data_IF_904842448125
#
_entry.id   IF_904842448125
#
_cell.length_a   1.000
_cell.length_b   1.000
_cell.length_c   1.000
_cell.angle_alpha   90.00
_cell.angle_beta   90.00
_cell.angle_gamma   90.00
#
_symmetry.space_group_name_H-M   'P 1'
#
loop_
_entity.id
_entity.type
_entity.pdbx_description
1 polymer ?
#
# COMPACT_ATOMS: atom_id res chain seq x y z
N UNK A 1 25.89 -59.23 -19.57
CA UNK A 1 26.46 -59.86 -18.21
C UNK A 1 25.74 -59.35 -17.25
N UNK A 2 24.57 -60.15 -16.46
CA UNK A 2 23.93 -59.34 -15.52
C UNK A 2 24.54 -59.94 -14.24
N UNK A 3 25.38 -59.09 -13.60
CA UNK A 3 25.90 -59.32 -12.35
C UNK A 3 25.03 -59.70 -11.24
N UNK A 4 25.09 -60.67 -10.62
CA UNK A 4 24.11 -60.88 -9.14
C UNK A 4 24.73 -60.64 -8.16
N UNK A 5 24.07 -59.62 -7.15
CA UNK A 5 25.06 -59.65 -5.70
C UNK A 5 24.11 -60.11 -4.98
N UNK A 6 24.62 -61.11 -4.13
CA UNK A 6 24.65 -62.07 -2.94
C UNK A 6 24.80 -61.46 -2.13
N UNK A 7 23.33 -60.63 -1.34
CA UNK A 7 23.49 -60.37 0.07
C UNK A 7 23.11 -61.21 0.97
N UNK A 8 23.88 -61.68 2.03
CA UNK A 8 24.04 -62.31 3.62
C UNK A 8 23.54 -61.39 4.76
N UNK A 9 22.38 -61.62 4.92
CA UNK A 9 22.09 -60.76 6.34
C UNK A 9 21.75 -62.09 7.18
N UNK A 10 22.83 -61.99 8.27
CA UNK A 10 22.81 -63.02 9.54
C UNK A 10 21.95 -62.11 10.60
N UNK A 11 21.43 -62.27 11.16
CA UNK A 11 20.78 -61.95 12.55
C UNK A 11 21.14 -62.85 13.08
N UNK A 12 21.47 -62.49 14.77
CA UNK A 12 22.26 -63.44 15.57
C UNK A 12 21.68 -64.26 15.65
N UNK A 13 19.70 -64.57 16.14
CA UNK A 13 19.08 -65.45 16.30
C UNK A 13 18.20 -65.81 15.84
N UNK A 14 18.09 -65.49 14.37
CA UNK A 14 17.50 -66.28 13.35
C UNK A 14 17.50 -67.23 12.29
N UNK A 15 17.50 -68.13 12.00
CA UNK A 15 16.95 -68.98 10.73
C UNK A 15 17.76 -68.06 9.16
N UNK A 16 18.93 -68.41 8.61
CA UNK A 16 19.74 -67.74 7.53
C UNK A 16 18.49 -67.70 6.41
N UNK A 17 18.16 -66.70 6.01
CA UNK A 17 17.63 -66.32 4.67
C UNK A 17 17.72 -65.98 3.63
N UNK A 18 18.36 -66.08 2.79
CA UNK A 18 19.41 -66.03 1.30
C UNK A 18 18.03 -65.14 0.42
N UNK A 19 18.16 -64.21 0.97
CA UNK A 19 17.52 -63.19 -0.64
C UNK A 19 18.43 -63.49 -1.69
N UNK A 20 17.91 -63.83 -2.84
CA UNK A 20 18.37 -63.10 -4.28
C UNK A 20 17.54 -62.50 -5.13
N UNK A 21 18.37 -60.96 -4.26
CA UNK A 21 17.68 -59.70 -5.33
C UNK A 21 18.62 -59.31 -6.60
N UNK A 22 17.81 -58.73 -7.56
CA UNK A 22 18.48 -58.35 -8.36
C UNK A 22 18.84 -57.06 -8.36
N UNK A 23 20.54 -56.72 -8.63
CA UNK A 23 20.74 -55.84 -8.78
C UNK A 23 19.59 -53.98 -9.41
N UNK A 24 18.88 -54.90 -10.15
CA UNK A 24 17.80 -53.91 -10.50
C UNK A 24 16.95 -53.66 -9.36
N UNK A 25 16.26 -54.70 -8.82
CA UNK A 25 15.51 -54.30 -7.51
C UNK A 25 15.93 -53.12 -6.24
N UNK A 26 17.29 -53.79 -6.10
CA UNK A 26 17.80 -52.71 -5.06
C UNK A 26 18.01 -51.35 -5.48
N UNK A 27 18.22 -51.15 -6.69
CA UNK A 27 18.21 -49.47 -7.57
C UNK A 27 17.28 -49.43 -7.52
N UNK A 28 15.98 -49.78 -7.84
CA UNK A 28 14.80 -49.06 -8.23
C UNK A 28 14.42 -48.84 -6.54
N UNK A 29 14.74 -49.62 -5.52
CA UNK A 29 14.33 -49.40 -4.12
C UNK A 29 14.98 -47.95 -3.47
N UNK A 30 16.54 -47.80 -3.82
CA UNK A 30 17.15 -46.84 -3.55
C UNK A 30 16.12 -45.35 -4.07
N UNK A 31 16.92 -45.80 -5.50
CA UNK A 31 15.70 -44.49 -6.20
C UNK A 31 14.02 -44.30 -5.85
N UNK A 32 13.26 -45.19 -5.31
CA UNK A 32 12.52 -45.12 -4.84
C UNK A 32 12.05 -44.18 -3.78
N UNK A 33 13.45 -44.38 -2.88
CA UNK A 33 13.39 -43.61 -1.50
C UNK A 33 13.85 -42.32 -1.33
N UNK A 34 14.76 -41.84 -2.53
CA UNK A 34 14.98 -40.61 -2.84
C UNK A 34 14.15 -40.05 -3.31
N UNK A 35 13.40 -40.51 -4.19
CA UNK A 35 11.93 -39.79 -5.09
C UNK A 35 11.14 -39.61 -3.29
N UNK A 36 10.95 -40.50 -2.67
CA UNK A 36 10.05 -40.54 -1.93
C UNK A 36 10.12 -39.42 -0.87
N UNK A 37 11.71 -39.37 -0.75
CA UNK A 37 12.12 -37.88 0.17
C UNK A 37 12.18 -36.71 -0.27
N UNK A 38 12.16 -36.51 -1.74
CA UNK A 38 12.17 -35.50 -2.70
C UNK A 38 10.63 -34.97 -2.64
N UNK A 39 9.66 -35.88 -2.59
CA UNK A 39 8.36 -35.52 -2.90
C UNK A 39 8.18 -35.25 -0.88
N UNK A 40 8.03 -35.39 -0.13
CA UNK A 40 8.19 -34.99 0.89
C UNK A 40 8.65 -33.72 1.45
N UNK A 41 10.04 -33.30 1.12
CA UNK A 41 10.61 -31.85 0.91
C UNK A 41 9.66 -30.63 0.20
N UNK A 42 9.63 -31.28 -1.28
CA UNK A 42 8.40 -30.66 -1.83
C UNK A 42 7.33 -30.33 -1.49
N UNK A 43 6.33 -31.20 -0.94
CA UNK A 43 5.56 -30.99 -0.42
C UNK A 43 5.68 -30.09 0.95
N UNK A 44 6.08 -30.00 1.86
CA UNK A 44 6.45 -29.62 3.07
C UNK A 44 7.22 -28.00 2.55
N UNK A 45 7.64 -27.79 1.50
CA UNK A 45 7.84 -26.82 1.10
C UNK A 45 6.53 -25.80 0.46
N UNK A 46 5.68 -26.61 -0.81
CA UNK A 46 4.53 -26.16 -1.16
C UNK A 46 3.37 -25.77 0.22
N UNK A 47 3.64 -26.82 0.80
CA UNK A 47 2.31 -26.79 2.07
C UNK A 47 2.90 -25.66 3.30
N UNK A 48 4.29 -25.27 3.18
CA UNK A 48 4.26 -23.99 4.16
C UNK A 48 4.52 -22.65 2.93
N UNK A 49 4.51 -22.54 2.19
CA UNK A 49 3.98 -21.57 1.14
C UNK A 49 2.79 -21.26 1.09
N UNK A 50 1.78 -22.38 0.92
CA UNK A 50 0.44 -22.44 0.49
C UNK A 50 -0.33 -21.69 2.18
N UNK A 51 0.16 -22.56 3.44
CA UNK A 51 -0.20 -21.87 4.57
C UNK A 51 0.20 -19.92 4.87
N UNK A 52 1.13 -19.84 4.32
CA UNK A 52 1.33 -18.17 4.36
C UNK A 52 0.38 -17.50 3.71
N UNK A 53 -0.08 -17.97 2.23
CA UNK A 53 -0.92 -17.63 1.56
C UNK A 53 -2.32 -17.51 2.09
N UNK A 54 -2.65 -18.57 2.82
CA UNK A 54 -3.96 -18.41 3.03
C UNK A 54 -4.14 -17.85 4.71
N UNK A 55 -3.36 -17.38 5.70
CA UNK A 55 -3.22 -16.73 6.33
C UNK A 55 -3.63 -15.54 6.29
N UNK A 56 -3.02 -15.06 5.07
CA UNK A 56 -3.32 -13.75 4.73
C UNK A 56 -4.97 -13.62 4.11
N UNK A 57 -5.42 -14.54 3.14
CA UNK A 57 -6.84 -14.47 2.62
C UNK A 57 -7.34 -14.55 3.89
N UNK A 58 -7.48 -15.42 4.85
CA UNK A 58 -8.21 -15.03 6.09
C UNK A 58 -8.32 -13.93 7.15
N UNK A 59 -7.05 -13.09 6.90
CA UNK A 59 -7.23 -11.93 7.47
C UNK A 59 -7.98 -10.71 6.68
N UNK A 60 -8.13 -10.91 5.17
CA UNK A 60 -9.20 -10.08 4.00
C UNK A 60 -10.65 -10.69 4.19
N UNK A 61 -11.07 -11.75 4.59
CA UNK A 61 -12.14 -12.07 4.59
C UNK A 61 -12.78 -11.37 6.40
N UNK A 62 -12.14 -11.39 7.40
CA UNK A 62 -12.28 -10.78 8.59
C UNK A 62 -12.29 -8.81 8.39
N UNK A 63 -11.77 -8.66 7.52
CA UNK A 63 -11.79 -7.12 7.31
C UNK A 63 -12.95 -6.95 6.39
N UNK A 64 -13.93 -7.47 5.21
CA UNK A 64 -14.83 -7.51 4.61
C UNK A 64 -16.09 -7.53 5.89
N UNK A 65 -15.97 -8.65 6.36
CA UNK A 65 -16.94 -9.04 7.05
C UNK A 65 -17.22 -8.07 8.37
N UNK A 66 -16.12 -7.06 8.69
CA UNK A 66 -16.10 -5.73 9.40
C UNK A 66 -16.94 -4.96 8.58
N UNK A 67 -16.68 -4.60 7.58
CA UNK A 67 -17.08 -3.37 6.83
C UNK A 67 -18.79 -4.12 6.42
N UNK A 68 -19.03 -4.86 5.90
CA UNK A 68 -20.27 -5.42 5.71
C UNK A 68 -21.27 -5.08 6.96
N UNK A 69 -20.62 -5.26 8.34
CA UNK A 69 -21.19 -5.04 9.68
C UNK A 69 -21.50 -3.26 9.99
N UNK A 70 -20.54 -2.42 9.80
CA UNK A 70 -20.58 -1.41 9.59
C UNK A 70 -21.35 -0.23 8.65
N UNK A 71 -21.73 -1.16 7.58
CA UNK A 71 -22.73 -0.64 6.45
C UNK A 71 -24.25 -0.68 7.29
N UNK A 72 -24.32 -2.02 7.90
CA UNK A 72 -25.72 -2.40 8.66
C UNK A 72 -26.01 -1.75 9.65
N UNK A 73 -24.72 -1.24 10.35
CA UNK A 73 -25.11 -0.46 11.38
C UNK A 73 -25.33 0.95 11.91
N UNK A 74 -24.84 1.57 10.59
CA UNK A 74 -25.18 2.55 9.63
C UNK A 74 -26.93 2.70 9.29
N UNK A 75 -27.10 1.86 8.25
CA UNK A 75 -28.72 1.70 7.88
C UNK A 75 -29.32 1.41 8.86
N UNK A 76 -29.10 0.69 10.13
CA UNK A 76 -30.40 0.42 11.52
C UNK A 76 -30.16 2.00 12.12
N UNK A 77 -29.01 2.44 12.52
CA UNK A 77 -28.98 3.97 12.47
C UNK A 77 -29.92 5.18 12.03
N UNK A 78 -29.59 5.22 10.63
CA UNK A 78 -30.64 6.16 10.05
C UNK A 78 -31.84 5.97 10.33
N UNK A 79 -32.33 4.13 9.91
CA UNK A 79 -33.72 3.97 9.88
C UNK A 79 -33.91 4.48 11.60
N UNK A 80 -33.63 4.55 12.77
CA UNK A 80 -33.51 4.72 14.22
C UNK A 80 -33.66 6.43 14.04
N UNK A 81 -33.21 7.23 13.57
CA UNK A 81 -32.97 8.31 13.04
C UNK A 81 -34.16 8.95 12.25
N UNK A 82 -34.37 8.17 10.97
CA UNK A 82 -35.77 8.95 10.57
C UNK A 82 -36.94 9.02 11.53
N UNK A 83 -37.01 7.47 12.42
CA UNK A 83 -38.19 7.01 13.11
C UNK A 83 -38.45 8.12 14.57
N UNK A 84 -37.33 8.94 15.03
CA UNK A 84 -37.10 9.30 15.52
C UNK A 84 -37.67 10.91 14.98
N UNK A 85 -36.79 11.21 14.16
CA UNK A 85 -37.86 12.65 13.03
C UNK A 85 -38.70 12.98 12.59
N UNK A 86 -39.73 11.24 12.23
CA UNK A 86 -41.15 11.32 12.42
C UNK A 86 -41.83 11.15 13.41
N UNK A 87 -41.18 10.70 14.73
CA UNK A 87 -42.04 10.75 16.05
C UNK A 87 -42.27 12.46 16.44
N UNK A 88 -40.94 12.80 15.90
CA UNK A 88 -40.80 14.23 16.68
C UNK A 88 -41.33 15.42 16.03
N UNK A 89 -42.41 16.41 16.76
CA UNK A 89 -43.26 17.29 16.04
C UNK A 89 -42.76 18.45 15.41
N UNK A 90 -42.60 18.93 14.18
CA UNK A 90 -42.69 20.12 13.32
C UNK A 90 -42.84 21.52 14.74
N UNK A 91 -43.72 21.07 15.68
CA UNK A 91 -43.69 22.89 15.86
C UNK A 91 -43.07 22.79 17.50
N UNK A 92 -42.60 21.89 18.07
CA UNK A 92 -41.30 22.15 19.08
C UNK A 92 -40.32 22.63 19.03
N UNK A 93 -40.05 21.82 17.68
CA UNK A 93 -38.77 22.23 16.74
C UNK A 93 -38.65 24.11 16.52
N UNK A 94 -39.97 24.58 16.09
CA UNK A 94 -39.96 26.32 15.86
C UNK A 94 -40.28 27.06 17.34
N UNK A 95 -40.17 26.51 18.13
CA UNK A 95 -40.45 27.06 19.31
C UNK A 95 -39.16 26.78 20.06
N UNK A 96 -37.91 25.83 19.93
CA UNK A 96 -36.87 25.72 20.14
C UNK A 96 -35.84 26.59 19.10
N UNK A 97 -36.27 26.95 17.58
CA UNK A 97 -35.69 27.85 17.20
C UNK A 97 -35.84 29.34 17.17
N UNK A 98 -36.69 29.76 17.61
CA UNK A 98 -37.53 31.06 18.26
C UNK A 98 -36.43 31.67 18.94
N UNK A 99 -35.19 31.28 19.85
CA UNK A 99 -35.07 31.86 20.58
C UNK A 99 -33.32 32.01 20.77
N UNK A 100 -32.86 30.96 19.32
CA UNK A 100 -31.46 31.04 19.18
C UNK A 100 -30.98 32.17 17.94
N UNK A 101 -30.59 33.07 18.57
CA UNK A 101 -29.74 34.12 17.98
C UNK A 101 -28.98 33.68 16.95
N UNK A 102 -29.12 33.56 15.73
CA UNK A 102 -28.34 33.18 14.36
C UNK A 102 -26.82 33.99 14.52
N UNK A 103 -25.73 33.10 15.64
CA UNK A 103 -24.66 33.71 14.96
C UNK A 103 -24.37 32.47 13.69
N UNK A 104 -24.05 33.48 12.56
CA UNK A 104 -24.07 32.68 10.83
C UNK A 104 -23.33 31.42 11.42
N UNK A 105 -23.52 30.55 11.24
CA UNK A 105 -23.18 29.55 11.51
C UNK A 105 -21.90 28.99 10.18
N UNK A 106 -20.98 29.21 10.70
CA UNK A 106 -19.91 28.67 10.06
C UNK A 106 -19.43 27.56 9.21
N UNK A 107 -19.93 26.94 7.93
CA UNK A 107 -20.09 26.32 7.22
C UNK A 107 -19.63 24.91 7.70
N UNK A 108 -20.20 24.07 8.38
CA UNK A 108 -19.49 23.03 9.13
C UNK A 108 -18.21 22.06 7.70
N UNK A 109 -17.36 22.41 7.78
CA UNK A 109 -16.15 22.04 6.91
C UNK A 109 -16.22 20.24 6.82
N UNK A 110 -16.36 20.26 5.30
CA UNK A 110 -16.67 18.95 4.69
C UNK A 110 -15.92 17.78 5.69
N UNK A 111 -16.35 16.52 6.05
CA UNK A 111 -14.99 15.70 7.01
C UNK A 111 -14.09 15.26 5.44
N UNK A 112 -12.59 15.77 6.33
CA UNK A 112 -11.79 15.40 5.82
C UNK A 112 -11.84 13.73 5.44
N UNK A 113 -11.44 13.15 4.36
CA UNK A 113 -11.27 12.38 3.45
C UNK A 113 -9.71 12.45 3.74
N UNK A 114 -9.43 11.57 5.06
CA UNK A 114 -7.91 11.36 5.00
C UNK A 114 -7.26 10.12 4.18
N UNK A 115 -8.21 9.36 3.74
CA UNK A 115 -7.80 8.21 2.69
C UNK A 115 -7.58 8.52 1.37
N UNK A 116 -7.80 9.39 0.90
CA UNK A 116 -7.83 10.26 -0.15
C UNK A 116 -6.92 10.86 -0.36
N UNK A 117 -6.53 11.83 1.11
CA UNK A 117 -5.32 12.58 1.11
C UNK A 117 -3.82 11.80 1.25
N UNK A 118 -3.81 10.82 2.49
CA UNK A 118 -2.64 10.40 2.30
C UNK A 118 -2.19 8.56 1.21
N UNK A 119 -3.14 8.56 0.49
CA UNK A 119 -3.29 7.26 -0.26
C UNK A 119 -1.71 7.51 -0.97
N UNK A 120 -0.84 6.16 -0.61
CA UNK A 120 0.36 5.80 -1.11
C UNK A 120 0.19 4.56 -2.63
N UNK A 121 1.08 5.47 -3.68
CA UNK A 121 1.36 4.45 -4.75
C UNK A 121 2.92 4.04 -4.79
N UNK A 122 2.67 3.43 -5.34
CA UNK A 122 4.33 3.08 -5.49
C UNK A 122 4.41 1.45 -6.49
N UNK A 123 4.28 2.24 -8.06
CA UNK A 123 4.35 0.76 -8.64
C UNK A 123 5.80 0.34 -8.93
N UNK A 124 7.27 0.72 -7.98
CA UNK A 124 8.24 0.17 -8.41
C UNK A 124 9.30 0.50 -9.23
N UNK A 125 8.63 1.56 -10.62
CA UNK A 125 9.02 1.82 -11.88
C UNK A 125 10.31 3.20 -11.73
N UNK A 126 10.10 3.79 -10.48
CA UNK A 126 10.97 5.01 -10.07
C UNK A 126 10.93 4.96 -8.72
N UNK A 127 12.57 4.83 -8.23
CA UNK A 127 12.62 5.43 -6.63
C UNK A 127 12.87 6.42 -6.29
N UNK A 128 12.29 7.41 -5.09
CA UNK A 128 12.42 8.38 -4.57
C UNK A 128 13.04 8.42 -3.60
N UNK A 129 14.34 8.53 -3.08
CA UNK A 129 15.21 9.01 -2.32
C UNK A 129 15.43 10.39 -1.85
N UNK A 130 15.82 10.44 -0.67
CA UNK A 130 15.98 11.77 -0.28
C UNK A 130 15.51 13.13 -0.14
N UNK A 131 14.11 12.87 0.25
CA UNK A 131 12.89 13.79 0.09
C UNK A 131 13.05 14.72 0.98
N UNK A 132 13.14 16.01 1.02
CA UNK A 132 13.30 17.56 1.72
C UNK A 132 12.23 18.05 1.47
N UNK A 133 11.43 18.95 2.04
CA UNK A 133 10.91 19.74 1.90
C UNK A 133 10.79 20.85 2.95
N UNK A 134 11.36 21.88 2.37
CA UNK A 134 11.81 22.79 3.74
C UNK A 134 10.99 24.39 3.36
N UNK A 135 10.32 25.31 4.24
CA UNK A 135 9.96 26.14 4.16
C UNK A 135 10.67 27.27 3.54
N UNK A 136 11.11 28.37 3.08
CA UNK A 136 11.83 29.42 2.73
C UNK A 136 11.09 30.58 3.22
N UNK A 137 12.04 31.36 2.75
CA UNK A 137 11.69 32.86 3.27
C UNK A 137 10.32 33.39 2.27
N UNK A 138 9.20 33.95 3.21
CA UNK A 138 8.62 34.52 2.41
C UNK A 138 7.32 33.63 1.88
N UNK A 139 6.94 33.96 0.68
CA UNK A 139 5.44 32.47 0.83
C UNK A 139 6.29 31.72 -0.35
N UNK A 140 7.43 30.83 -0.02
CA UNK A 140 8.13 29.64 -0.87
C UNK A 140 8.19 28.66 0.26
N UNK A 141 8.08 27.57 -1.08
CA UNK A 141 8.77 25.98 -0.35
C UNK A 141 9.74 25.85 -1.28
N UNK A 142 10.70 24.99 -0.81
CA UNK A 142 11.68 24.48 -1.68
C UNK A 142 11.01 23.01 -1.37
N UNK A 143 11.20 22.53 -2.54
CA UNK A 143 11.10 20.71 -2.70
C UNK A 143 12.85 20.22 -3.16
N UNK A 144 13.04 19.37 -2.65
CA UNK A 144 14.67 18.56 -3.44
C UNK A 144 14.03 16.87 -2.98
N UNK A 145 14.75 16.33 -4.34
CA UNK A 145 14.27 14.91 -4.02
C UNK A 145 15.67 14.09 -5.24
N UNK A 146 15.61 12.75 -4.63
CA UNK A 146 16.55 11.91 -5.88
C UNK A 146 15.27 10.91 -6.09
N UNK A 147 15.28 11.09 -7.84
CA UNK A 147 14.44 10.33 -8.41
C UNK A 147 15.34 9.30 -9.45
N UNK A 148 15.14 8.13 -9.10
CA UNK A 148 16.24 7.04 -10.02
C UNK A 148 15.12 6.09 -10.35
N UNK A 149 15.56 5.62 -11.37
CA UNK A 149 15.16 4.97 -12.81
C UNK A 149 15.10 3.38 -12.10
N UNK A 150 14.13 2.40 -11.90
CA UNK A 150 14.30 1.28 -11.64
C UNK A 150 14.19 0.67 -12.73
N UNK A 151 13.58 0.97 -13.88
CA UNK A 151 13.35 -0.01 -15.61
C UNK A 151 14.58 0.82 -16.14
N UNK A 152 15.34 -0.60 -15.97
CA UNK A 152 17.05 -0.82 -16.63
C UNK A 152 16.87 -0.63 -17.95
N UNK A 153 16.04 -0.89 -18.78
CA UNK A 153 15.63 -1.26 -19.89
C UNK A 153 15.33 0.04 -21.32
N UNK A 154 14.94 1.35 -20.34
CA UNK A 154 14.13 2.32 -21.01
C UNK A 154 14.64 3.66 -20.05
N UNK A 155 14.69 4.92 -20.88
CA UNK A 155 14.33 5.72 -20.49
C UNK A 155 12.81 6.65 -19.86
N UNK A 156 12.62 7.24 -18.86
CA UNK A 156 11.66 7.07 -18.21
C UNK A 156 11.51 8.66 -18.35
N UNK A 157 10.34 9.52 -18.85
CA UNK A 157 9.76 11.06 -19.03
C UNK A 157 8.64 11.22 -18.08
N UNK A 158 8.65 12.17 -17.63
CA UNK A 158 7.01 12.43 -17.24
C UNK A 158 6.98 14.02 -16.65
N UNK A 159 6.32 13.92 -15.47
CA UNK A 159 5.87 15.52 -14.72
C UNK A 159 5.51 15.44 -13.40
N UNK A 160 6.30 15.81 -12.58
CA UNK A 160 5.87 15.69 -11.16
C UNK A 160 4.81 17.08 -10.56
N UNK A 161 3.66 16.49 -10.08
CA UNK A 161 3.05 17.48 -9.80
C UNK A 161 2.97 17.82 -8.22
N UNK A 162 2.67 18.93 -7.21
CA UNK A 162 2.72 19.00 -6.28
C UNK A 162 1.82 19.77 -5.87
N UNK A 163 1.12 19.06 -4.78
CA UNK A 163 0.24 19.47 -4.39
C UNK A 163 0.09 20.05 -2.83
N UNK A 164 -0.05 21.12 -2.18
CA UNK A 164 0.03 21.76 -0.89
C UNK A 164 -1.35 21.02 -0.06
N UNK A 165 -1.07 20.06 0.67
CA UNK A 165 -2.04 20.20 2.06
C UNK A 165 -1.83 20.94 3.01
N UNK A 166 -3.06 21.65 3.55
CA UNK A 166 -3.43 22.70 4.64
C UNK A 166 -3.16 21.66 6.00
N UNK A 167 -3.22 22.09 6.92
CA UNK A 167 -3.46 21.92 8.30
C UNK A 167 -4.56 21.34 8.61
N UNK A 168 -5.54 21.94 8.05
CA UNK A 168 -7.53 21.96 8.14
C UNK A 168 -7.69 20.97 7.11
N UNK A 169 -6.81 20.04 6.30
CA UNK A 169 -7.24 19.41 5.35
C UNK A 169 -7.19 19.90 3.49
N UNK A 170 -7.37 21.02 4.31
CA UNK A 170 -7.37 21.54 2.69
C UNK A 170 -6.36 21.35 1.74
N UNK A 171 -6.81 21.20 0.23
CA UNK A 171 -5.82 20.87 -0.64
C UNK A 171 -5.61 21.70 -1.93
N UNK A 172 -4.57 22.44 -2.46
CA UNK A 172 -4.17 23.51 -3.47
C UNK A 172 -2.81 22.94 -3.91
N UNK A 173 -3.54 22.93 -6.01
CA UNK A 173 -2.10 22.57 -6.38
C UNK A 173 -1.14 23.31 -6.68
N UNK A 174 0.04 23.71 -6.32
CA UNK A 174 1.14 24.65 -7.04
C UNK A 174 1.96 24.21 -7.94
N UNK A 175 2.39 25.18 -8.76
CA UNK A 175 3.14 25.32 -9.54
C UNK A 175 4.70 25.41 -9.32
N UNK A 176 5.52 24.74 -9.63
CA UNK A 176 7.03 25.36 -9.68
C UNK A 176 7.05 27.00 -9.95
N UNK A 177 8.08 27.40 -9.73
CA UNK A 177 8.63 29.09 -10.20
C UNK A 177 8.81 29.27 -11.68
N UNK A 178 9.93 27.91 -11.88
CA UNK A 178 10.10 27.00 -13.46
C UNK A 178 9.38 26.29 -13.87
N UNK A 179 8.55 25.60 -14.46
CA UNK A 179 7.71 24.61 -15.27
C UNK A 179 8.24 23.66 -15.41
N UNK A 180 9.46 24.15 -16.09
CA UNK A 180 10.81 22.43 -16.42
C UNK A 180 11.48 21.80 -15.50
N UNK A 181 11.37 22.61 -13.91
CA UNK A 181 12.01 22.01 -13.01
C UNK A 181 11.02 20.92 -12.18
N UNK A 182 10.03 20.72 -12.75
CA UNK A 182 8.63 19.44 -12.83
C UNK A 182 8.72 18.57 -13.76
N UNK A 183 9.72 18.96 -14.70
CA UNK A 183 9.57 18.00 -15.85
C UNK A 183 10.60 16.95 -15.54
N UNK A 184 10.80 15.52 -16.39
CA UNK A 184 12.46 14.82 -16.11
C UNK A 184 11.87 13.61 -17.56
N UNK A 185 13.02 13.89 -17.46
CA UNK A 185 13.42 12.78 -18.45
C UNK A 185 14.67 11.54 -17.75
N UNK A 186 14.97 10.19 -17.78
CA UNK A 186 16.47 9.92 -16.60
C UNK A 186 16.24 8.68 -17.31
N UNK A 187 17.46 8.46 -17.70
CA UNK A 187 17.94 6.67 -18.02
C UNK A 187 18.33 6.13 -16.88
N UNK A 188 18.67 6.56 -15.52
CA UNK A 188 19.07 6.32 -14.22
C UNK A 188 18.89 6.99 -12.93
N UNK A 189 19.29 8.37 -13.43
CA UNK A 189 19.25 9.12 -12.09
C UNK A 189 19.13 10.37 -12.21
N UNK A 190 18.22 11.41 -11.57
CA UNK A 190 18.24 13.22 -11.29
C UNK A 190 17.67 13.39 -10.03
N UNK A 191 18.50 14.49 -9.73
CA UNK A 191 18.43 15.05 -8.40
C UNK A 191 17.01 15.98 -8.94
N UNK A 192 15.75 16.45 -8.65
CA UNK A 192 14.48 17.33 -8.76
C UNK A 192 15.12 18.50 -7.67
N UNK A 193 15.13 19.47 -8.04
CA UNK A 193 15.07 20.79 -6.94
C UNK A 193 13.78 21.88 -7.76
N UNK A 194 12.68 21.76 -7.00
CA UNK A 194 11.71 23.05 -7.48
C UNK A 194 11.28 23.61 -5.81
N UNK A 195 11.21 24.86 -6.31
CA UNK A 195 10.79 26.28 -5.84
C UNK A 195 9.59 26.34 -6.11
N UNK A 196 8.33 26.25 -4.94
CA UNK A 196 7.20 26.17 -5.50
C UNK A 196 6.66 27.28 -4.52
N UNK A 197 5.42 28.35 -5.20
CA UNK A 197 5.30 29.35 -4.48
C UNK A 197 3.88 28.95 -4.14
N UNK A 198 3.65 29.62 -2.06
CA UNK A 198 2.34 29.07 -1.65
C UNK A 198 1.18 29.89 -2.42
N UNK A 199 0.47 29.85 -2.92
CA UNK A 199 -0.95 30.19 -3.43
C UNK A 199 -1.46 31.55 -2.68
N UNK A 200 -1.73 32.46 -2.92
CA UNK A 200 -2.32 33.79 -2.11
C UNK A 200 -3.30 33.19 -0.96
N UNK A 201 -3.89 32.15 -1.29
CA UNK A 201 -5.47 31.30 -0.71
C UNK A 201 -5.05 30.79 0.65
N UNK A 202 -3.47 30.50 0.71
CA UNK A 202 -3.10 29.91 1.80
C UNK A 202 -1.89 30.66 2.38
N UNK A 203 -1.79 30.15 3.54
CA UNK A 203 -0.52 31.05 4.37
C UNK A 203 0.44 29.90 4.50
N UNK A 204 2.00 30.81 4.56
CA UNK A 204 2.86 29.36 5.07
C UNK A 204 3.11 28.70 6.26
N UNK A 205 1.98 29.16 7.12
CA UNK A 205 1.94 28.77 8.68
C UNK A 205 1.01 27.51 8.59
N UNK A 206 0.05 27.37 8.22
CA UNK A 206 -0.83 26.89 7.40
C UNK A 206 -0.83 25.48 7.00
N UNK A 207 0.48 25.03 6.07
CA UNK A 207 0.89 24.61 5.35
C UNK A 207 1.51 23.00 6.40
N UNK A 208 0.58 22.03 5.83
CA UNK A 208 1.08 20.73 6.69
C UNK A 208 2.73 20.23 6.27
N UNK A 209 1.86 19.57 4.95
CA UNK A 209 2.66 18.41 3.96
C UNK A 209 2.51 19.12 2.33
N UNK A 210 3.53 18.54 1.70
CA UNK A 210 3.60 18.34 -0.11
C UNK A 210 2.90 16.41 -0.67
N UNK A 211 2.09 16.81 -1.55
CA UNK A 211 1.45 15.61 -1.69
C UNK A 211 2.59 15.33 -2.95
N UNK A 212 3.08 14.54 -3.39
CA UNK A 212 4.18 14.70 -4.63
C UNK A 212 3.37 13.45 -5.63
N UNK A 213 2.96 13.93 -7.01
CA UNK A 213 2.58 12.86 -7.60
C UNK A 213 3.81 12.74 -8.42
N UNK A 214 4.03 11.67 -9.22
CA UNK A 214 5.27 11.55 -10.30
C UNK A 214 3.96 10.44 -11.54
N UNK A 215 3.94 11.27 -12.47
CA UNK A 215 3.37 10.18 -13.36
C UNK A 215 4.28 10.39 -15.03
N UNK A 216 4.10 8.77 -15.08
CA UNK A 216 4.71 8.38 -16.48
C UNK A 216 4.31 7.85 -17.68
N UNK A 217 4.02 8.50 -18.88
CA UNK A 217 3.13 8.38 -19.77
C UNK A 217 1.49 8.67 -19.48
N UNK A 218 1.59 9.61 -18.59
CA UNK A 218 0.04 9.62 -18.35
C UNK A 218 -0.51 8.90 -16.79
N UNK A 219 0.07 7.69 -16.56
CA UNK A 219 -0.34 7.32 -15.25
C UNK A 219 0.64 7.81 -14.40
N UNK A 220 -0.12 8.14 -13.56
CA UNK A 220 0.85 7.87 -11.93
C UNK A 220 1.70 6.89 -11.55
N UNK A 221 3.20 7.14 -11.26
CA UNK A 221 3.66 5.58 -10.98
C UNK A 221 3.89 5.97 -9.68
N UNK A 222 4.04 7.18 -8.70
CA UNK A 222 4.68 6.98 -7.59
C UNK A 222 3.98 8.57 -6.79
N UNK A 223 3.51 8.11 -6.12
CA UNK A 223 2.48 8.81 -5.11
C UNK A 223 2.94 9.29 -3.51
N UNK A 224 3.34 10.10 -2.97
CA UNK A 224 3.53 10.26 -1.40
C UNK A 224 3.49 11.23 -1.17
N UNK A 225 3.40 11.59 0.42
CA UNK A 225 3.04 12.62 1.26
C UNK A 225 3.80 12.71 2.48
N UNK A 226 4.47 14.38 1.94
CA UNK A 226 5.91 14.87 2.56
C UNK A 226 5.49 15.66 3.49
N UNK A 227 5.85 15.89 4.74
CA UNK A 227 5.50 16.97 5.81
C UNK A 227 6.75 17.58 5.49
N UNK A 228 6.28 19.08 5.48
CA UNK A 228 7.09 20.58 5.39
C UNK A 228 7.51 20.68 6.82
N UNK A 229 8.86 21.39 6.69
CA UNK A 229 9.92 21.66 7.72
C UNK A 229 10.02 22.70 7.57
N UNK A 230 10.15 23.42 8.35
CA UNK A 230 10.16 24.51 9.28
C UNK A 230 9.34 26.55 8.91
N UNK A 231 7.81 25.45 8.83
CA UNK A 231 6.55 26.33 9.08
C UNK A 231 6.17 26.43 10.53
#
# INVERSE_FOLDING_TARGET
MSDKYSVLLMRDDARVRRFRLSPLWLRLAVYSLILLAAAAAGGGYAGYTFWQQNSGLQAETASLQREIRELNMKLERLQNVEKILNSNDPEELQALLGNVTIEPAQPAKPPIDLSALLHKVDMQVVKVDNISARAGNGRSVRLQFDLNNLATDRTLSGEVSVTLLGRQGQTRPVRAANPEDLSYSISRYKKVRANLTVPDSMALNEVYALIISIDSNGKTVFRDTVPVSGT
#
